data_IF_047613465913
#
_entry.id   IF_047613465913
#
_cell.length_a   1.000
_cell.length_b   1.000
_cell.length_c   1.000
_cell.angle_alpha   90.00
_cell.angle_beta   90.00
_cell.angle_gamma   90.00
#
_symmetry.space_group_name_H-M   'P 1'
#
loop_
_entity.id
_entity.type
_entity.pdbx_description
1 polymer ?
#
# COMPACT_ATOMS: atom_id res chain seq x y z
N UNK A 1 -2.50 63.61 32.29
CA UNK A 1 -1.92 62.85 31.02
C UNK A 1 -1.63 61.27 31.56
N UNK A 2 -2.94 60.37 30.59
CA UNK A 2 -3.23 58.89 31.25
C UNK A 2 -2.26 58.13 30.03
N UNK A 3 -1.57 57.23 30.35
CA UNK A 3 -0.81 56.53 30.25
C UNK A 3 -1.34 55.21 29.90
N UNK A 4 -1.90 54.61 28.80
CA UNK A 4 -2.01 53.38 28.43
C UNK A 4 -0.81 52.33 28.27
N UNK A 5 -0.78 51.35 29.31
CA UNK A 5 -0.15 50.22 29.24
C UNK A 5 -0.81 49.21 28.56
N UNK A 6 0.22 49.23 27.20
CA UNK A 6 -0.35 48.15 26.34
C UNK A 6 0.03 46.47 26.36
N UNK A 7 -0.45 45.45 27.36
CA UNK A 7 -0.31 44.39 27.60
C UNK A 7 0.06 42.98 26.48
N UNK A 8 1.05 43.17 26.40
CA UNK A 8 1.30 41.95 25.11
C UNK A 8 1.18 40.48 25.76
N UNK A 9 0.22 39.80 25.06
CA UNK A 9 -0.37 38.21 24.87
C UNK A 9 0.76 37.72 24.47
N UNK A 10 2.06 37.07 25.43
CA UNK A 10 2.36 36.26 24.61
C UNK A 10 1.55 34.62 23.67
N UNK A 11 2.05 34.61 22.63
CA UNK A 11 1.54 33.74 22.08
C UNK A 11 2.70 32.35 22.62
N UNK A 12 1.76 31.92 23.54
CA UNK A 12 2.57 30.61 24.19
C UNK A 12 2.50 29.70 22.90
N UNK A 13 3.82 29.05 22.35
CA UNK A 13 4.20 28.14 22.16
C UNK A 13 3.78 26.68 22.92
N UNK A 14 2.40 26.18 22.33
CA UNK A 14 1.95 24.64 22.69
C UNK A 14 3.31 23.77 22.54
N UNK A 15 3.36 23.29 23.84
CA UNK A 15 5.18 22.31 23.90
C UNK A 15 3.87 21.19 23.71
N UNK A 16 4.16 20.70 22.68
CA UNK A 16 3.43 19.29 21.94
C UNK A 16 4.21 18.07 23.01
N UNK A 17 3.79 18.42 24.79
CA UNK A 17 4.22 16.94 25.30
C UNK A 17 3.90 15.35 24.75
N UNK A 18 5.19 15.17 24.64
CA UNK A 18 5.20 13.33 24.43
C UNK A 18 4.81 12.89 25.46
N UNK A 19 3.18 12.57 25.86
CA UNK A 19 2.66 11.94 26.24
C UNK A 19 3.17 10.24 25.80
N UNK A 20 4.42 9.88 26.53
CA UNK A 20 4.21 8.55 26.17
C UNK A 20 3.04 7.75 26.73
N UNK A 21 2.36 7.51 25.61
CA UNK A 21 1.04 6.38 25.96
C UNK A 21 1.24 4.94 25.73
N UNK A 22 1.27 4.79 27.07
CA UNK A 22 1.67 3.36 27.45
C UNK A 22 0.33 2.71 26.21
N UNK A 23 0.43 1.86 25.40
CA UNK A 23 0.85 0.98 24.41
C UNK A 23 0.34 -0.07 25.08
N UNK A 24 0.30 -0.44 26.08
CA UNK A 24 -0.16 -1.48 26.89
C UNK A 24 -2.20 -1.37 27.42
N UNK A 25 -2.55 -2.37 26.53
CA UNK A 25 -4.43 -1.99 26.98
C UNK A 25 -4.80 -1.14 25.77
N UNK A 26 -4.41 -0.73 24.70
CA UNK A 26 -4.92 -0.61 23.35
C UNK A 26 -5.31 -1.27 22.96
N UNK A 27 -7.21 -0.65 22.09
CA UNK A 27 -7.69 -2.19 21.56
C UNK A 27 -6.82 -1.80 20.25
N UNK A 28 -6.59 -3.74 19.82
CA UNK A 28 -5.91 -4.18 18.44
C UNK A 28 -6.36 -3.34 17.07
N UNK A 29 -6.12 -3.26 16.41
CA UNK A 29 -6.62 -3.18 14.71
C UNK A 29 -5.55 -4.20 14.01
N UNK A 30 -6.14 -5.33 13.41
CA UNK A 30 -5.62 -6.47 12.71
C UNK A 30 -5.32 -5.90 11.47
N UNK A 31 -4.03 -5.47 10.84
CA UNK A 31 -3.85 -4.94 8.84
C UNK A 31 -3.64 -6.34 8.68
N UNK A 32 -3.97 -6.83 7.39
CA UNK A 32 -3.62 -7.61 6.82
C UNK A 32 -3.20 -6.89 5.24
N UNK A 33 -1.95 -7.04 5.01
CA UNK A 33 -1.01 -6.79 3.81
C UNK A 33 -0.06 -7.89 3.09
N UNK A 34 0.16 -7.50 1.73
CA UNK A 34 1.23 -8.35 1.43
C UNK A 34 3.17 -7.57 1.59
N UNK A 35 3.97 -8.44 1.05
CA UNK A 35 5.03 -8.09 1.28
C UNK A 35 5.70 -7.28 0.16
N UNK A 36 5.81 -6.03 0.15
CA UNK A 36 6.19 -5.11 -0.90
C UNK A 36 6.56 -4.16 -0.46
N UNK A 37 8.17 -4.06 -0.25
CA UNK A 37 9.45 -2.97 0.20
C UNK A 37 9.37 -1.98 -1.23
N UNK A 38 9.62 -0.83 -0.82
CA UNK A 38 9.78 -0.38 0.72
C UNK A 38 8.88 0.08 1.66
N UNK A 39 7.27 0.06 0.96
CA UNK A 39 6.20 0.55 1.74
C UNK A 39 5.52 -0.70 3.08
N UNK A 40 5.76 -2.23 2.83
CA UNK A 40 5.67 -2.70 3.89
C UNK A 40 5.94 -4.06 3.65
N UNK A 41 6.65 -4.68 4.69
CA UNK A 41 7.72 -5.59 4.72
C UNK A 41 7.89 -6.21 5.99
N UNK A 42 9.01 -7.75 6.09
CA UNK A 42 9.04 -7.90 7.19
C UNK A 42 10.53 -7.69 7.04
N UNK A 43 11.03 -7.28 7.89
CA UNK A 43 12.67 -7.16 8.42
C UNK A 43 13.17 -8.47 8.94
N UNK A 44 14.92 -8.10 8.82
CA UNK A 44 15.78 -9.40 9.26
C UNK A 44 15.04 -9.94 10.70
N UNK A 45 14.44 -9.02 11.51
CA UNK A 45 14.18 -9.83 12.80
C UNK A 45 12.65 -10.14 12.83
N UNK A 46 11.93 -10.19 11.56
CA UNK A 46 10.30 -10.40 11.03
C UNK A 46 9.42 -9.40 11.91
N UNK A 47 10.20 -8.26 12.09
CA UNK A 47 8.96 -7.27 11.80
C UNK A 47 8.58 -6.64 11.24
N UNK A 48 6.85 -6.05 10.78
CA UNK A 48 6.97 -5.29 9.75
C UNK A 48 7.26 -3.80 10.25
N UNK A 49 7.93 -3.78 8.78
CA UNK A 49 8.78 -2.61 8.23
C UNK A 49 8.29 -1.95 7.52
N UNK A 50 8.17 -0.06 6.92
CA UNK A 50 7.71 0.31 5.87
C UNK A 50 7.19 1.06 5.84
N UNK A 51 6.78 1.97 4.61
CA UNK A 51 6.22 3.67 5.00
C UNK A 51 5.04 3.97 5.01
N UNK A 52 4.31 2.53 4.79
CA UNK A 52 2.75 2.31 4.86
C UNK A 52 3.04 1.40 6.47
N UNK A 53 3.23 0.98 7.03
CA UNK A 53 3.65 0.30 8.55
C UNK A 53 3.79 1.46 9.20
N UNK A 54 4.63 2.20 9.22
CA UNK A 54 4.72 3.82 9.97
C UNK A 54 3.81 4.58 10.20
N UNK A 55 3.19 4.56 8.24
CA UNK A 55 2.10 5.62 8.55
C UNK A 55 0.56 5.41 8.82
N UNK A 56 0.77 4.00 9.22
CA UNK A 56 -0.76 3.04 9.83
C UNK A 56 -0.66 3.38 10.98
N UNK A 57 0.51 2.92 11.38
CA UNK A 57 0.68 2.74 13.12
C UNK A 57 0.32 4.04 13.91
N UNK A 58 0.98 5.15 13.41
CA UNK A 58 0.76 6.33 13.68
C UNK A 58 -0.58 7.12 13.68
N UNK A 59 -1.37 6.51 12.37
CA UNK A 59 -2.87 6.65 12.30
C UNK A 59 -3.50 5.94 13.41
N UNK A 60 -3.36 4.90 13.74
CA UNK A 60 -3.96 4.40 14.54
C UNK A 60 -3.83 4.26 15.82
N UNK A 61 -2.81 4.85 15.99
CA UNK A 61 -2.25 5.72 17.66
C UNK A 61 -3.11 6.86 17.49
N UNK A 62 -2.93 7.83 17.04
CA UNK A 62 -3.41 8.05 17.07
C UNK A 62 -5.36 8.86 17.39
N UNK A 63 -5.97 7.65 16.57
CA UNK A 63 -7.06 7.00 16.86
C UNK A 63 -7.11 6.31 18.55
N UNK A 64 -6.56 5.83 18.85
CA UNK A 64 -6.22 5.04 20.34
C UNK A 64 -6.26 3.69 20.19
N UNK A 65 -5.80 3.48 18.95
CA UNK A 65 -5.83 1.81 18.59
C UNK A 65 -3.91 1.39 18.46
N UNK A 66 -3.80 -0.20 18.48
CA UNK A 66 -2.54 -0.43 18.29
C UNK A 66 -2.44 -1.37 16.92
N UNK A 67 -2.01 -0.81 16.02
CA UNK A 67 -1.66 -1.54 14.79
C UNK A 67 -0.57 -2.89 14.88
N UNK A 68 -1.47 -3.82 14.58
CA UNK A 68 -0.91 -5.44 14.36
C UNK A 68 -0.66 -5.64 13.02
N UNK A 69 0.20 -5.68 12.11
CA UNK A 69 0.33 -6.15 10.68
C UNK A 69 0.58 -7.95 10.81
N UNK A 70 -0.25 -8.17 9.90
CA UNK A 70 0.25 -9.94 9.34
C UNK A 70 0.26 -9.51 7.79
N UNK A 71 0.94 -10.72 7.48
CA UNK A 71 1.22 -11.26 5.91
C UNK A 71 -0.15 -12.09 5.64
N UNK A 72 -0.34 -11.88 4.31
CA UNK A 72 -1.59 -12.56 3.72
C UNK A 72 -1.34 -12.61 2.31
N UNK A 73 -1.78 -13.89 2.04
CA UNK A 73 -1.71 -14.06 0.27
C UNK A 73 -2.88 -13.15 0.10
N UNK A 74 -2.47 -12.22 -0.97
CA UNK A 74 -2.88 -11.20 -1.37
C UNK A 74 -4.69 -11.39 -2.09
N UNK A 75 -4.89 -12.61 -2.44
CA UNK A 75 -5.67 -13.15 -3.05
C UNK A 75 -6.89 -13.07 -2.20
N UNK A 76 -6.55 -13.60 -1.03
CA UNK A 76 -7.81 -14.30 0.08
C UNK A 76 -8.49 -13.24 1.13
N UNK A 77 -7.66 -11.19 0.56
CA UNK A 77 -7.90 -10.15 1.60
C UNK A 77 -9.55 -10.28 1.57
N UNK A 78 -10.38 -10.40 0.60
CA UNK A 78 -11.52 -10.30 0.34
C UNK A 78 -12.39 -11.39 1.65
N UNK A 79 -11.97 -12.03 1.34
CA UNK A 79 -12.39 -13.85 2.70
C UNK A 79 -11.89 -13.30 4.14
N UNK A 80 -10.66 -12.74 4.11
CA UNK A 80 -10.13 -12.50 5.86
C UNK A 80 -10.63 -11.01 6.21
N UNK A 81 -11.22 -9.97 5.29
CA UNK A 81 -12.30 -9.01 5.81
C UNK A 81 -13.91 -9.40 6.24
N UNK A 82 -14.04 -10.52 5.46
CA UNK A 82 -15.65 -10.75 5.64
C UNK A 82 -15.76 -11.40 6.73
N UNK A 83 -14.74 -12.54 7.01
CA UNK A 83 -14.43 -13.28 8.36
C UNK A 83 -14.00 -12.84 9.82
N UNK A 84 -13.51 -11.00 9.53
CA UNK A 84 -12.59 -10.56 10.52
C UNK A 84 -11.56 -11.27 10.92
N UNK A 85 -10.65 -12.21 10.14
CA UNK A 85 -9.44 -12.28 10.51
C UNK A 85 -8.81 -10.96 10.54
N UNK A 86 -9.01 -9.94 9.79
CA UNK A 86 -8.46 -9.12 9.61
C UNK A 86 -9.13 -8.01 9.63
N UNK A 87 -9.05 -6.65 10.33
CA UNK A 87 -10.02 -5.32 10.40
C UNK A 87 -10.12 -4.55 8.97
N UNK A 88 -8.94 -4.60 8.48
CA UNK A 88 -8.28 -3.82 6.95
C UNK A 88 -7.38 -4.25 6.18
N UNK A 89 -7.31 -4.40 5.24
CA UNK A 89 -6.15 -4.07 3.82
C UNK A 89 -5.25 -2.78 3.81
N UNK A 90 -4.28 -3.29 4.05
CA UNK A 90 -3.11 -1.86 3.48
C UNK A 90 -2.18 -1.94 2.97
N UNK A 91 -2.26 -1.75 2.15
CA UNK A 91 -0.35 -1.96 1.15
C UNK A 91 -0.90 -1.64 -0.23
N UNK A 92 -0.28 -0.27 -0.72
CA UNK A 92 -0.17 -0.01 -2.02
C UNK A 92 -1.70 -0.39 -2.72
N UNK A 93 -3.01 -0.56 -2.12
CA UNK A 93 -4.43 -0.97 -2.34
C UNK A 93 -4.84 -0.33 -3.42
N UNK A 94 -4.78 0.15 -4.65
CA UNK A 94 -5.67 1.25 -5.85
C UNK A 94 -7.24 0.93 -5.07
N UNK A 95 -7.57 1.99 -5.43
CA UNK A 95 -8.91 2.19 -5.11
C UNK A 95 -9.88 1.95 -6.72
N UNK A 96 -8.95 2.57 -7.47
CA UNK A 96 -9.32 2.76 -8.95
C UNK A 96 -10.39 1.13 -9.40
N UNK A 97 -11.17 1.74 -9.69
CA UNK A 97 -12.27 0.29 -10.73
C UNK A 97 -12.57 -0.59 -9.48
N UNK A 98 -12.56 0.16 -8.35
CA UNK A 98 -13.31 -1.01 -6.87
C UNK A 98 -13.61 -0.18 -5.90
N UNK A 99 -14.35 1.09 -6.50
CA UNK A 99 -15.15 1.87 -5.77
C UNK A 99 -16.34 1.01 -4.62
N UNK A 100 -16.72 0.36 -5.14
CA UNK A 100 -18.17 -0.54 -4.33
C UNK A 100 -17.43 -1.83 -4.30
N UNK A 101 -16.43 -1.90 -4.45
CA UNK A 101 -16.07 -3.53 -3.85
C UNK A 101 -15.31 -3.39 -2.31
N UNK A 102 -15.27 -2.34 -1.58
CA UNK A 102 -14.79 -2.01 -0.72
C UNK A 102 -15.52 -0.73 -0.11
N UNK A 103 -15.55 -0.67 1.43
CA UNK A 103 -15.52 0.56 1.83
C UNK A 103 -13.99 1.28 1.99
N UNK A 104 -14.09 2.48 1.61
CA UNK A 104 -12.40 3.13 1.80
C UNK A 104 -12.48 4.28 2.30
N UNK A 105 -11.00 4.21 3.09
CA UNK A 105 -10.47 5.34 4.01
C UNK A 105 -9.39 5.84 2.89
N UNK A 106 -9.36 7.20 2.43
CA UNK A 106 -8.24 7.48 1.87
C UNK A 106 -8.68 8.68 0.57
N UNK A 107 -7.76 8.80 -0.73
CA UNK A 107 -6.78 8.19 -0.62
C UNK A 107 -5.10 8.58 0.14
N UNK A 108 -4.07 8.02 0.73
CA UNK A 108 -3.07 8.34 1.50
C UNK A 108 -2.37 8.74 0.41
N UNK A 109 -2.41 8.17 -0.46
CA UNK A 109 -0.84 8.25 -1.41
C UNK A 109 -1.43 8.16 -3.44
N UNK A 110 -0.80 8.63 -3.92
CA UNK A 110 -0.87 8.34 -5.54
C UNK A 110 -0.07 7.52 -6.14
N UNK A 111 -0.08 6.85 -6.93
CA UNK A 111 0.88 5.75 -7.69
C UNK A 111 0.55 5.69 -9.16
N UNK A 112 1.58 5.40 -9.75
CA UNK A 112 1.50 4.70 -11.07
C UNK A 112 1.74 3.32 -11.29
N UNK A 113 0.93 2.99 -12.19
CA UNK A 113 1.01 1.48 -12.95
C UNK A 113 2.26 1.94 -14.06
N UNK A 114 3.49 0.65 -13.92
CA UNK A 114 4.63 0.42 -14.62
C UNK A 114 4.31 -0.86 -15.07
N UNK A 115 5.33 -0.86 -16.42
CA UNK A 115 6.11 -2.32 -16.49
C UNK A 115 7.14 -2.32 -16.27
N UNK A 116 7.68 -3.18 -15.53
CA UNK A 116 9.12 -3.49 -15.55
C UNK A 116 9.86 -4.49 -16.23
N UNK A 117 11.17 -3.67 -16.55
CA UNK A 117 11.85 -4.51 -17.55
C UNK A 117 13.36 -5.26 -17.55
N UNK A 118 13.95 -6.32 -18.43
CA UNK A 118 15.04 -6.02 -18.24
C UNK A 118 15.97 -5.17 -18.42
N UNK A 119 16.71 -4.23 -18.37
CA UNK A 119 17.38 -3.05 -18.51
C UNK A 119 18.56 -3.55 -19.72
N UNK A 120 18.56 -4.29 -20.11
CA UNK A 120 19.42 -5.16 -21.57
C UNK A 120 18.20 -5.43 -22.20
N UNK A 121 16.74 -4.96 -22.15
CA UNK A 121 15.95 -5.45 -23.22
C UNK A 121 15.34 -4.13 -24.18
N UNK A 122 14.74 -4.60 -25.38
CA UNK A 122 14.22 -3.52 -26.50
C UNK A 122 13.04 -3.18 -26.09
N UNK A 123 12.96 -2.99 -25.18
CA UNK A 123 11.49 -2.63 -24.79
C UNK A 123 11.46 -1.34 -24.22
N UNK A 124 10.86 -0.14 -24.62
CA UNK A 124 10.87 1.50 -24.13
C UNK A 124 9.69 1.48 -24.10
N UNK A 125 8.78 1.34 -25.00
CA UNK A 125 6.95 1.59 -24.67
C UNK A 125 6.32 0.39 -24.89
N UNK A 126 4.64 0.49 -24.37
CA UNK A 126 3.75 -0.56 -24.23
C UNK A 126 3.85 -0.89 -25.66
N UNK A 127 4.05 -0.60 -27.09
CA UNK A 127 4.12 -1.24 -27.77
C UNK A 127 4.88 -2.03 -27.86
N UNK A 128 6.46 -2.61 -27.56
CA UNK A 128 7.12 -3.53 -27.38
C UNK A 128 6.97 -4.49 -26.77
N UNK A 129 5.84 -4.46 -25.80
CA UNK A 129 5.04 -5.57 -25.36
C UNK A 129 4.19 -6.78 -26.41
N UNK A 130 4.22 -6.25 -27.93
CA UNK A 130 3.19 -7.33 -28.85
C UNK A 130 4.42 -8.75 -28.51
N UNK A 131 4.01 -9.75 -28.72
CA UNK A 131 3.92 -11.01 -28.44
C UNK A 131 4.80 -11.40 -27.49
N UNK A 132 4.99 -10.52 -26.37
CA UNK A 132 5.87 -10.62 -24.97
C UNK A 132 5.35 -11.68 -24.11
N UNK A 133 5.83 -12.35 -23.12
CA UNK A 133 4.98 -12.53 -21.42
C UNK A 133 5.31 -11.97 -20.96
N UNK A 134 3.69 -11.65 -20.30
CA UNK A 134 3.91 -10.46 -18.99
C UNK A 134 3.93 -11.38 -17.10
N UNK A 135 4.11 -11.37 -16.55
CA UNK A 135 4.02 -11.19 -15.68
C UNK A 135 3.17 -10.54 -14.33
N UNK A 136 2.72 -10.75 -13.75
CA UNK A 136 1.58 -10.08 -12.83
C UNK A 136 1.46 -10.93 -10.99
N UNK A 137 0.98 -10.05 -10.62
CA UNK A 137 0.47 -10.39 -9.24
C UNK A 137 -1.22 -10.60 -9.46
N UNK A 138 -1.72 -11.69 -8.87
CA UNK A 138 -3.53 -12.02 -8.76
C UNK A 138 -3.79 -11.00 -8.37
N UNK A 139 -5.67 -11.16 -8.59
CA UNK A 139 -6.37 -10.16 -8.24
C UNK A 139 -5.52 -8.82 -7.80
N UNK A 140 -4.57 -8.35 -8.74
CA UNK A 140 -3.90 -6.54 -8.90
C UNK A 140 -4.74 -6.04 -10.28
N UNK A 141 -4.54 -4.28 -10.22
CA UNK A 141 -5.24 -4.06 -10.88
C UNK A 141 -4.50 -4.12 -12.71
N UNK A 142 -2.86 -4.64 -12.58
CA UNK A 142 -2.15 -4.73 -13.80
C UNK A 142 -2.84 -5.94 -14.59
N UNK A 143 -3.05 -7.21 -13.27
CA UNK A 143 -4.12 -8.42 -13.95
C UNK A 143 -5.05 -8.04 -14.53
N UNK A 144 -6.09 -7.48 -14.33
CA UNK A 144 -7.36 -6.77 -14.54
C UNK A 144 -6.99 -6.43 -15.86
N UNK A 145 -6.32 -5.24 -16.04
CA UNK A 145 -5.79 -4.55 -17.49
C UNK A 145 -5.37 -5.23 -18.73
N UNK A 146 -4.54 -6.61 -18.34
CA UNK A 146 -4.32 -7.46 -18.95
C UNK A 146 -5.41 -7.92 -19.50
N UNK A 147 -6.03 -8.64 -18.73
CA UNK A 147 -6.85 -9.70 -18.73
C UNK A 147 -8.40 -8.83 -19.62
N UNK A 148 -8.79 -7.86 -19.44
CA UNK A 148 -10.24 -7.14 -20.06
C UNK A 148 -9.79 -6.63 -21.76
N UNK A 149 -8.22 -6.54 -21.97
CA UNK A 149 -8.09 -6.12 -23.08
C UNK A 149 -8.57 -4.70 -23.41
N UNK A 150 -9.34 -3.73 -22.50
CA UNK A 150 -9.86 -2.61 -22.78
C UNK A 150 -8.88 -1.32 -23.04
N UNK A 151 -7.75 -1.35 -22.57
CA UNK A 151 -6.61 -0.54 -22.97
C UNK A 151 -6.19 -0.94 -24.28
N UNK A 152 -6.79 0.15 -25.00
CA UNK A 152 -5.80 -0.03 -26.94
C UNK A 152 -4.46 0.31 -26.79
N UNK A 153 -3.50 0.84 -25.83
CA UNK A 153 -2.57 0.93 -25.60
C UNK A 153 -1.89 -0.14 -25.07
N UNK A 154 -2.32 -1.31 -24.91
CA UNK A 154 -1.85 -1.86 -24.47
C UNK A 154 -1.64 -3.49 -26.15
N UNK A 155 -0.82 -4.09 -26.46
CA UNK A 155 -0.74 -4.58 -27.12
C UNK A 155 -1.48 -6.45 -27.58
N UNK A 156 -1.15 -6.32 -28.65
CA UNK A 156 -1.63 -8.37 -28.40
C UNK A 156 -0.27 -8.53 -27.58
N UNK A 157 -0.72 -9.42 -26.40
CA UNK A 157 0.82 -10.10 -25.69
C UNK A 157 0.69 -11.53 -25.80
N UNK A 158 1.91 -12.32 -25.85
CA UNK A 158 2.15 -13.85 -26.00
C UNK A 158 0.79 -14.80 -24.86
N UNK A 159 1.15 -14.20 -23.65
CA UNK A 159 1.22 -14.86 -22.50
C UNK A 159 0.82 -14.01 -21.19
N UNK A 160 -0.11 -14.24 -19.83
CA UNK A 160 0.18 -13.08 -18.93
C UNK A 160 0.19 -14.41 -17.96
N UNK A 161 1.36 -14.63 -16.95
CA UNK A 161 1.75 -15.27 -16.08
C UNK A 161 0.82 -14.82 -14.71
N UNK A 162 0.04 -14.88 -14.12
CA UNK A 162 -0.14 -14.74 -12.74
C UNK A 162 0.40 -15.56 -11.65
N UNK A 163 0.59 -14.59 -10.82
CA UNK A 163 1.07 -15.09 -9.77
C UNK A 163 0.96 -14.83 -8.83
N UNK A 164 0.56 -15.98 -7.28
CA UNK A 164 0.33 -15.33 -6.32
C UNK A 164 0.82 -14.07 -5.48
N UNK A 165 2.22 -14.10 -5.34
CA UNK A 165 3.25 -13.48 -4.33
C UNK A 165 4.23 -12.80 -5.04
N UNK A 166 4.14 -11.58 -5.09
CA UNK A 166 5.16 -10.45 -5.69
C UNK A 166 6.51 -10.80 -5.65
N UNK A 167 6.93 -11.06 -4.93
CA UNK A 167 8.14 -12.15 -4.70
C UNK A 167 8.59 -12.43 -6.04
N UNK A 168 7.74 -13.79 -6.66
CA UNK A 168 7.58 -14.77 -7.59
C UNK A 168 8.00 -14.01 -9.38
N UNK A 169 7.71 -12.34 -9.46
CA UNK A 169 7.82 -12.03 -10.51
C UNK A 169 9.16 -11.63 -11.01
N UNK A 170 10.33 -11.38 -9.71
CA UNK A 170 11.08 -10.82 -10.14
C UNK A 170 12.52 -11.50 -11.02
N UNK A 171 12.08 -12.85 -10.65
CA UNK A 171 13.12 -13.93 -11.65
C UNK A 171 12.73 -13.48 -13.10
N UNK A 172 11.53 -12.98 -13.91
CA UNK A 172 11.11 -12.80 -14.74
C UNK A 172 11.81 -11.87 -15.44
N UNK A 173 12.40 -10.69 -14.51
CA UNK A 173 12.89 -9.27 -15.18
C UNK A 173 14.69 -9.66 -15.33
N UNK A 174 15.03 -10.99 -15.34
CA UNK A 174 16.66 -11.66 -14.99
C UNK A 174 16.28 -12.23 -16.29
N UNK A 175 15.91 -12.45 -17.46
CA UNK A 175 15.96 -13.33 -18.50
C UNK A 175 16.07 -12.66 -19.64
#
# INVERSE_FOLDING_TARGET
LSIYAASFYGCGKKEWSDSHNNEAGLPEIVIGSDNYPPYNYVDTDGNATGIDVELATEAFKRMGYKARFIYIDWEDKKNLLADRTIDCAWGSFSMDGRENEYRWAGPYMTSRQVVAVNMESDIYSLEDLEGKTIAVQTTTRPEKIFLSKTDERIPAIRSLIALQKRELIYPFLSK
#
